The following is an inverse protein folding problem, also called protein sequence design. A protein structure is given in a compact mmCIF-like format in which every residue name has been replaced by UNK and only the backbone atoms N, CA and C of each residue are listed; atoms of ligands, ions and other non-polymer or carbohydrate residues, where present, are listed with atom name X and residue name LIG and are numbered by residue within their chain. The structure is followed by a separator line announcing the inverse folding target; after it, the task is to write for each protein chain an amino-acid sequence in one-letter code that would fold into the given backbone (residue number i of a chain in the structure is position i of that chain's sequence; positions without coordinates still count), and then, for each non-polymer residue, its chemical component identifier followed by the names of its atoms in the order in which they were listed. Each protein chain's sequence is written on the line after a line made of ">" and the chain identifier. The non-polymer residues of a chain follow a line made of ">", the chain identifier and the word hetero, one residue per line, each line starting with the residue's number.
data_IF_457632403326
#
_entry.id   IF_457632403326
#
_cell.length_a   1.000
_cell.length_b   1.000
_cell.length_c   1.000
_cell.angle_alpha   90.00
_cell.angle_beta   90.00
_cell.angle_gamma   90.00
#
_symmetry.space_group_name_H-M   'P 1'
#
loop_
_entity.id
_entity.type
_entity.pdbx_description
1 polymer ?
#
# COMPACT_ATOMS: atom_id res chain seq x y z
N UNK A 1 -8.72 15.57 -4.77
CA UNK A 1 -9.74 14.25 -4.09
C UNK A 1 -9.04 14.61 -2.50
N UNK A 2 -10.03 14.62 -1.46
CA UNK A 2 -9.19 14.82 -0.16
C UNK A 2 -9.31 13.66 0.38
N UNK A 3 -8.55 13.49 1.77
CA UNK A 3 -7.99 12.68 2.39
C UNK A 3 -9.52 11.47 2.86
N UNK A 4 -10.12 12.48 2.95
CA UNK A 4 -11.66 11.00 3.62
C UNK A 4 -11.79 10.53 2.18
N UNK A 5 -11.74 11.29 1.29
CA UNK A 5 -12.53 10.51 0.19
C UNK A 5 -11.78 9.67 -0.13
N UNK A 6 -10.51 9.62 -0.29
CA UNK A 6 -9.54 8.31 -0.62
C UNK A 6 -9.71 7.38 0.37
N UNK A 7 -9.93 7.51 1.63
CA UNK A 7 -9.89 6.70 2.61
C UNK A 7 -11.45 5.93 2.45
N UNK A 8 -12.15 6.65 2.55
CA UNK A 8 -13.53 6.31 1.85
C UNK A 8 -13.63 5.38 0.39
N UNK A 9 -12.73 5.96 -0.66
CA UNK A 9 -12.98 4.77 -1.89
C UNK A 9 -12.31 3.49 -1.58
N UNK A 10 -10.93 3.74 -0.49
CA UNK A 10 -10.25 2.64 -0.74
C UNK A 10 -10.83 1.39 0.75
N UNK A 11 -11.89 1.48 1.48
CA UNK A 11 -12.50 0.98 2.34
C UNK A 11 -13.45 -0.11 1.65
N UNK A 12 -13.86 0.26 0.38
CA UNK A 12 -15.14 -0.56 -0.34
C UNK A 12 -14.34 -1.92 -1.15
N UNK A 13 -12.88 -1.80 -0.69
CA UNK A 13 -12.01 -3.00 -1.33
C UNK A 13 -11.36 -4.05 -0.40
N UNK A 14 -11.05 -4.90 -0.82
CA UNK A 14 -10.17 -5.87 0.48
C UNK A 14 -8.79 -5.33 0.84
N UNK A 15 -8.14 -4.84 -0.31
CA UNK A 15 -6.59 -4.58 -0.29
C UNK A 15 -6.99 -3.09 -1.67
N UNK A 16 -5.83 -2.58 -0.89
CA UNK A 16 -5.32 -0.75 -1.74
C UNK A 16 -4.17 -0.94 -1.56
N UNK A 17 -3.60 -0.60 -3.50
CA UNK A 17 -2.30 -0.18 -3.54
C UNK A 17 -2.50 1.63 -3.85
N UNK A 18 -0.90 2.45 -3.02
CA UNK A 18 -0.69 3.82 -3.78
C UNK A 18 0.75 3.16 -4.55
N UNK A 19 0.81 3.50 -5.72
CA UNK A 19 1.84 3.82 -6.47
C UNK A 19 2.61 5.13 -6.70
N UNK A 20 3.57 5.40 -6.25
CA UNK A 20 4.35 6.53 -6.46
C UNK A 20 5.64 6.53 -6.66
N UNK A 21 5.78 7.58 -8.05
CA UNK A 21 6.87 7.43 -9.04
C UNK A 21 7.38 8.95 -8.29
N UNK A 22 8.39 8.43 -8.98
CA UNK A 22 9.97 9.63 -8.65
C UNK A 22 9.33 11.53 -8.58
N UNK A 23 8.71 11.37 -9.28
CA UNK A 23 8.15 13.03 -9.28
C UNK A 23 7.40 13.20 -8.58
N UNK A 24 6.53 12.53 -7.74
CA UNK A 24 5.39 12.77 -6.80
C UNK A 24 5.83 12.32 -5.53
N UNK A 25 7.03 11.34 -5.34
CA UNK A 25 7.76 11.37 -3.84
C UNK A 25 7.89 12.12 -3.01
N UNK A 26 8.18 13.41 -3.64
CA UNK A 26 8.53 14.68 -2.42
C UNK A 26 7.01 15.11 -2.14
N UNK A 27 5.69 14.83 -2.60
CA UNK A 27 4.74 15.70 -2.06
C UNK A 27 4.24 15.15 -0.99
N UNK A 28 4.36 16.34 0.47
CA UNK A 28 3.86 16.11 1.56
C UNK A 28 2.56 15.57 1.77
N UNK A 29 1.75 15.81 0.93
CA UNK A 29 0.31 15.45 0.97
C UNK A 29 0.43 14.00 0.53
N UNK A 30 0.88 13.34 -0.50
CA UNK A 30 0.78 12.20 -1.00
C UNK A 30 1.61 11.28 0.36
N UNK A 31 2.60 11.54 1.42
CA UNK A 31 2.74 10.64 2.27
C UNK A 31 1.80 11.30 3.58
N UNK A 32 1.06 12.48 3.47
CA UNK A 32 0.47 12.20 4.77
C UNK A 32 -1.04 11.11 4.11
N UNK A 33 -1.25 11.48 3.15
CA UNK A 33 -2.32 10.37 2.13
C UNK A 33 -2.12 8.87 2.37
N UNK A 34 -0.97 8.48 2.13
CA UNK A 34 -0.31 7.11 2.94
C UNK A 34 -0.09 6.70 3.95
N UNK A 35 -0.01 7.48 5.06
CA UNK A 35 0.47 7.43 6.40
C UNK A 35 -1.01 6.92 6.59
N UNK A 36 -2.21 7.91 6.68
CA UNK A 36 -3.42 7.97 6.79
C UNK A 36 -4.32 7.00 6.61
N UNK A 37 -4.04 6.47 5.62
CA UNK A 37 -4.70 5.03 4.74
C UNK A 37 -3.96 3.90 5.19
N UNK A 38 -2.85 3.52 5.29
CA UNK A 38 -2.01 2.38 6.16
C UNK A 38 -2.52 2.70 7.62
N UNK A 39 -2.92 3.74 8.32
CA UNK A 39 -3.14 3.52 9.37
C UNK A 39 -4.58 3.18 10.25
N UNK A 40 -5.58 3.55 8.80
CA UNK A 40 -6.87 2.87 8.83
C UNK A 40 -7.48 1.65 8.36
N UNK A 41 -6.38 1.25 7.33
CA UNK A 41 -7.35 0.19 6.50
C UNK A 41 -5.50 -1.15 6.31
N UNK A 42 -5.89 -2.00 7.38
CA UNK A 42 -5.06 -3.19 7.38
C UNK A 42 -4.17 -3.61 6.27
N UNK A 43 -4.73 -3.60 5.13
CA UNK A 43 -4.39 -3.96 3.88
C UNK A 43 -3.92 -3.34 2.94
N UNK A 44 -3.56 -2.00 3.39
CA UNK A 44 -3.55 -1.22 2.32
C UNK A 44 -1.87 -1.48 2.35
N UNK A 45 -1.17 -1.13 1.47
CA UNK A 45 0.19 -0.93 0.93
C UNK A 45 0.46 0.00 0.10
N UNK A 46 1.81 0.76 -0.11
CA UNK A 46 2.14 1.49 -0.78
C UNK A 46 3.46 0.98 -1.63
N UNK A 47 3.84 1.37 -2.93
CA UNK A 47 4.87 1.00 -3.51
C UNK A 47 5.53 2.94 -4.05
N UNK A 48 6.80 2.86 -3.62
CA UNK A 48 7.35 3.96 -4.21
C UNK A 48 8.75 3.56 -5.08
N UNK A 49 8.75 4.15 -6.15
CA UNK A 49 9.88 3.93 -7.25
C UNK A 49 10.54 5.31 -7.01
N UNK A 50 11.69 5.45 -6.60
CA UNK A 50 12.47 6.55 -6.47
C UNK A 50 14.06 6.13 -5.58
N UNK A 51 14.17 7.66 -5.38
CA UNK A 51 15.27 7.84 -4.31
C UNK A 51 14.76 8.45 -2.68
N UNK A 52 14.51 7.81 -2.02
CA UNK A 52 13.47 8.54 -0.74
C UNK A 52 14.06 8.50 0.61
N UNK A 53 13.99 9.42 1.47
CA UNK A 53 13.59 9.09 2.71
C UNK A 53 12.56 7.93 3.31
N UNK A 54 13.05 6.52 3.68
CA UNK A 54 11.95 5.79 4.10
C UNK A 54 11.25 5.85 5.45
N UNK A 55 11.81 7.02 6.25
CA UNK A 55 10.88 7.20 7.35
C UNK A 55 10.02 8.01 7.29
N UNK A 56 9.49 8.54 5.81
CA UNK A 56 8.60 9.32 5.49
C UNK A 56 7.34 8.52 5.33
N UNK A 57 8.11 7.33 5.44
CA UNK A 57 6.43 6.77 4.44
C UNK A 57 6.09 5.33 5.45
N UNK A 58 4.91 4.76 4.93
CA UNK A 58 4.23 3.74 5.73
C UNK A 58 5.34 3.01 6.11
N UNK A 59 5.59 2.30 7.16
CA UNK A 59 6.91 0.58 7.56
C UNK A 59 6.09 -0.18 6.74
N UNK A 60 5.35 -0.51 5.94
CA UNK A 60 4.87 -1.63 4.90
C UNK A 60 5.39 -1.40 3.53
N UNK A 61 5.69 -0.20 3.22
CA UNK A 61 6.00 0.76 1.68
C UNK A 61 7.33 -0.34 0.91
N UNK A 62 7.35 -0.89 -0.10
CA UNK A 62 8.32 -1.43 -0.95
C UNK A 62 8.32 -0.21 -1.42
N UNK A 63 10.14 -0.27 -1.59
CA UNK A 63 10.55 0.74 -2.32
C UNK A 63 11.40 0.08 -3.54
N UNK A 64 11.60 0.62 -4.46
CA UNK A 64 12.18 0.43 -5.96
C UNK A 64 13.23 1.62 -6.72
N UNK A 65 14.29 1.20 -6.84
CA UNK A 65 14.93 2.14 -7.68
C UNK A 65 14.25 2.91 -8.60
N UNK A 66 14.17 4.12 -9.13
CA UNK A 66 14.19 4.67 -10.31
C UNK A 66 14.90 4.02 -11.41
N UNK A 67 15.77 3.46 -11.69
CA UNK A 67 16.79 2.35 -12.65
C UNK A 67 15.61 1.46 -12.84
N UNK A 68 14.77 0.79 -12.37
CA UNK A 68 13.87 -0.26 -12.02
C UNK A 68 13.00 -0.54 -13.29
N UNK A 69 13.06 -1.50 -14.05
CA UNK A 69 12.47 -2.14 -15.21
C UNK A 69 10.81 -1.32 -14.96
N UNK A 70 9.80 -1.56 -15.70
CA UNK A 70 8.88 -1.67 -15.50
C UNK A 70 8.18 -2.75 -14.95
N UNK A 71 8.57 -3.79 -15.44
CA UNK A 71 8.48 -5.51 -15.80
C UNK A 71 8.56 -5.82 -13.78
N UNK A 72 9.55 -5.42 -13.59
CA UNK A 72 9.88 -5.97 -12.12
C UNK A 72 8.80 -5.25 -11.39
N UNK A 73 8.76 -3.60 -11.58
CA UNK A 73 7.61 -2.81 -10.73
C UNK A 73 6.28 -4.15 -11.10
N UNK A 74 5.89 -4.43 -12.19
CA UNK A 74 4.43 -5.18 -12.11
C UNK A 74 4.86 -6.51 -11.51
N UNK A 75 5.85 -7.04 -11.64
CA UNK A 75 5.90 -8.21 -11.13
C UNK A 75 5.84 -8.49 -9.45
N UNK A 76 6.51 -7.19 -9.02
CA UNK A 76 6.54 -6.82 -7.45
C UNK A 76 4.85 -6.89 -7.14
N UNK A 77 4.28 -5.71 -7.95
CA UNK A 77 2.83 -6.21 -7.58
C UNK A 77 2.02 -7.27 -7.46
N UNK A 78 2.41 -7.79 -8.64
CA UNK A 78 1.55 -8.91 -9.10
C UNK A 78 1.80 -9.61 -7.49
N UNK A 79 2.71 -10.20 -6.96
CA UNK A 79 3.80 -11.57 -6.24
C UNK A 79 2.87 -10.72 -4.62
N UNK A 80 3.37 -9.29 -4.53
CA UNK A 80 2.41 -8.91 -3.13
C UNK A 80 1.23 -8.52 -3.04
N UNK A 81 0.22 -8.67 -3.97
CA UNK A 81 -1.12 -8.72 -4.21
C UNK A 81 -1.19 -9.88 -3.92
N UNK A 82 -1.01 -10.90 -4.36
CA UNK A 82 -1.13 -12.32 -4.53
C UNK A 82 -0.87 -13.21 -2.70
N UNK A 83 0.22 -12.43 -1.92
CA UNK A 83 0.54 -12.79 -0.65
C UNK A 83 -0.76 -12.16 -0.17
N UNK A 84 -1.08 -11.19 -0.14
CA UNK A 84 -2.06 -10.25 0.62
C UNK A 84 -3.23 -10.63 0.68
N UNK A 85 -3.90 -11.63 -1.15
CA UNK A 85 -4.72 -12.38 -0.76
C UNK A 85 -4.86 -13.39 -0.17
N UNK A 86 -3.93 -14.02 0.12
CA UNK A 86 -3.46 -15.46 0.90
C UNK A 86 -4.00 -14.79 2.28
N UNK A 87 -3.32 -13.91 3.03
CA UNK A 87 -3.13 -13.28 4.16
C UNK A 87 -4.54 -12.57 4.65
N UNK A 88 -5.24 -12.17 3.44
CA UNK A 88 -6.24 -11.48 4.23
C UNK A 88 -7.72 -13.05 4.37
N UNK A 89 -7.39 -13.83 3.25
CA UNK A 89 -8.16 -15.30 3.38
C UNK A 89 -8.03 -15.95 5.20
N UNK A 90 -6.77 -16.16 5.06
CA UNK A 90 -6.49 -16.58 6.61
C UNK A 90 -7.14 -15.41 7.92
N UNK A 91 -6.88 -14.70 7.28
CA UNK A 91 -7.40 -13.71 9.14
C UNK A 91 -8.88 -13.81 9.01
N UNK A 92 -9.20 -13.61 7.92
CA UNK A 92 -10.70 -13.78 8.11
C UNK A 92 -11.02 -15.51 8.53
N UNK A 93 -10.37 -16.01 8.28
CA UNK A 93 -10.90 -17.83 8.87
C UNK A 93 -10.89 -17.59 10.54
N UNK A 94 -9.42 -16.68 10.48
CA UNK A 94 -8.98 -16.99 12.06
C UNK A 94 -9.86 -15.99 12.74
N UNK A 95 -10.17 -15.08 12.55
CA UNK A 95 -11.37 -14.43 13.17
C UNK A 95 -12.60 -14.66 13.30
N UNK A 96 -12.85 -15.57 12.77
CA UNK A 96 -14.39 -16.68 12.43
C UNK A 96 -13.90 -17.68 13.24
N UNK A 97 -13.06 -18.57 13.79
CA UNK A 97 -12.59 -19.06 14.55
C UNK A 97 -12.25 -18.78 15.90
N UNK A 98 -11.99 -17.88 16.14
CA UNK A 98 -11.47 -16.94 17.59
C UNK A 98 -13.06 -16.23 17.96
N UNK A 99 -13.80 -15.94 17.03
CA UNK A 99 -15.37 -15.64 17.15
C UNK A 99 -16.22 -16.73 17.65
N UNK A 100 -15.88 -18.02 18.27
CA UNK A 100 -16.72 -19.22 18.20
C UNK A 100 -16.63 -19.64 19.74
#
# INVERSE_FOLDING_TARGET
>A
MSNAEFVHAIAKHQSAWLIVDDEMQSNSNMKALAKHAAATHEYFRCMVVGEIDEKAWPANTIFLSSDALSTAVIDRLRNESHVLRISISRNRHMRRLQSR
#
